data_IF_514557407162
#
_entry.id   IF_514557407162
#
_cell.length_a   1.000
_cell.length_b   1.000
_cell.length_c   1.000
_cell.angle_alpha   90.00
_cell.angle_beta   90.00
_cell.angle_gamma   90.00
#
_symmetry.space_group_name_H-M   'P 1'
#
loop_
_entity.id
_entity.type
_entity.pdbx_description
1 polymer ?
#
# COMPACT_ATOMS: atom_id res chain seq x y z
N UNK A 1 3.42 -8.83 -11.04
CA UNK A 1 3.09 -7.32 -10.45
C UNK A 1 4.45 -6.47 -9.76
N UNK A 2 5.67 -6.91 -9.62
CA UNK A 2 6.61 -6.41 -9.35
C UNK A 2 7.08 -5.48 -10.66
N UNK A 3 7.59 -6.37 -11.63
CA UNK A 3 8.13 -5.76 -12.56
C UNK A 3 7.81 -4.58 -13.28
N UNK A 4 6.02 -3.96 -12.75
CA UNK A 4 5.39 -2.87 -13.60
C UNK A 4 5.28 -1.86 -12.23
N UNK A 5 6.15 -2.12 -11.02
CA UNK A 5 5.76 -0.87 -10.01
C UNK A 5 4.80 -1.04 -9.30
N UNK A 6 3.91 -1.91 -9.12
CA UNK A 6 2.61 -2.10 -9.13
C UNK A 6 2.68 -3.13 -7.72
N UNK A 7 1.53 -2.95 -6.98
CA UNK A 7 1.52 -3.59 -5.46
C UNK A 7 0.03 -3.63 -4.79
N UNK A 8 -0.39 -4.46 -3.89
CA UNK A 8 -1.63 -5.11 -3.43
C UNK A 8 -1.62 -4.13 -2.25
N UNK A 9 -2.31 -3.41 -2.22
CA UNK A 9 -2.64 -2.92 -0.70
C UNK A 9 -4.02 -4.58 -0.04
N UNK A 10 -3.45 -4.41 0.96
CA UNK A 10 -4.79 -5.34 1.89
C UNK A 10 -5.43 -4.85 2.60
N UNK A 11 -6.50 -5.02 3.39
CA UNK A 11 -7.04 -4.37 4.57
C UNK A 11 -6.65 -2.92 4.81
N UNK A 12 -7.80 -2.55 5.87
CA UNK A 12 -7.89 -0.90 5.96
C UNK A 12 -6.99 0.14 6.56
N UNK A 13 -6.12 -0.91 7.34
CA UNK A 13 -4.85 0.06 8.35
C UNK A 13 -3.99 -0.02 6.66
N UNK A 14 -3.51 -0.55 5.62
CA UNK A 14 -2.55 -0.53 4.78
C UNK A 14 -3.05 0.70 3.90
N UNK A 15 -4.24 0.13 3.62
CA UNK A 15 -5.01 1.31 2.61
C UNK A 15 -5.30 2.87 2.98
N UNK A 16 -5.95 2.92 4.50
CA UNK A 16 -5.58 4.12 4.31
C UNK A 16 -4.19 4.65 4.86
N UNK A 17 -3.10 4.11 4.68
CA UNK A 17 -1.60 4.33 4.59
C UNK A 17 -1.20 4.78 3.73
N UNK A 18 -1.89 4.17 2.52
CA UNK A 18 -1.58 3.87 0.49
C UNK A 18 -2.20 5.66 0.55
N UNK A 19 -3.37 5.59 0.86
CA UNK A 19 -4.19 6.79 0.25
C UNK A 19 -4.03 7.88 1.07
N UNK A 20 -2.81 8.27 1.87
CA UNK A 20 -2.21 9.49 2.29
C UNK A 20 -0.71 9.23 2.37
N UNK A 21 -0.31 8.79 1.68
CA UNK A 21 1.03 8.39 1.35
C UNK A 21 2.06 9.41 0.18
N UNK A 22 2.92 9.86 0.38
CA UNK A 22 3.33 11.01 -0.87
C UNK A 22 4.13 10.01 -1.62
N UNK A 23 4.82 9.09 -1.32
CA UNK A 23 5.55 8.23 -1.97
C UNK A 23 5.22 6.86 -2.83
N UNK A 24 3.83 6.49 -2.77
CA UNK A 24 3.20 5.99 -3.27
C UNK A 24 1.98 5.87 -3.87
N UNK A 25 1.35 5.53 -5.02
CA UNK A 25 0.16 6.63 -5.43
C UNK A 25 -0.92 5.37 -5.51
N UNK A 26 -2.01 5.49 -5.15
CA UNK A 26 -3.31 4.80 -5.57
C UNK A 26 -3.43 4.62 -6.75
N UNK A 27 -4.01 4.08 -7.15
CA UNK A 27 -4.21 3.00 -9.18
C UNK A 27 -5.52 2.76 -8.75
N UNK A 28 -6.37 2.15 -7.61
CA UNK A 28 -7.45 1.78 -7.88
C UNK A 28 -7.82 0.69 -6.61
N UNK A 29 -9.13 1.33 -5.80
CA UNK A 29 -9.75 0.74 -4.65
C UNK A 29 -10.85 -0.31 -4.99
N UNK A 30 -10.98 -1.56 -4.51
CA UNK A 30 -11.86 -2.39 -4.72
C UNK A 30 -12.39 -2.86 -2.45
N UNK A 31 -13.73 -2.73 -3.19
CA UNK A 31 -14.75 -2.15 -1.66
C UNK A 31 -15.54 -3.81 -1.86
N UNK A 32 -15.95 -4.13 -0.63
CA UNK A 32 -16.95 -4.97 -0.55
C UNK A 32 -18.19 -4.22 -0.38
N UNK A 33 -19.04 -4.90 -0.97
CA UNK A 33 -20.79 -4.09 -0.69
C UNK A 33 -21.00 -3.22 0.29
N UNK A 34 -20.91 -4.36 1.43
CA UNK A 34 -20.81 -4.00 2.92
C UNK A 34 -20.13 -2.99 3.19
N UNK A 35 -18.62 -2.66 2.77
CA UNK A 35 -18.07 -1.82 3.25
C UNK A 35 -18.31 -0.29 2.68
N UNK A 36 -18.46 -0.09 1.76
CA UNK A 36 -18.74 1.41 1.21
C UNK A 36 -18.90 2.20 1.85
N UNK A 37 -20.23 2.34 2.65
CA UNK A 37 -20.33 3.50 3.90
C UNK A 37 -19.46 3.32 5.03
N UNK A 38 -18.90 2.49 5.58
CA UNK A 38 -18.01 2.46 6.30
C UNK A 38 -16.51 3.14 6.17
N UNK A 39 -16.36 2.93 4.94
CA UNK A 39 -14.90 3.58 3.84
C UNK A 39 -15.18 5.10 3.40
N UNK A 40 -15.99 5.66 3.62
CA UNK A 40 -16.03 7.01 2.78
C UNK A 40 -15.49 7.71 3.08
N UNK A 41 -14.67 7.82 3.93
CA UNK A 41 -13.57 8.63 4.30
C UNK A 41 -12.26 8.40 3.28
N UNK A 42 -12.14 7.21 3.39
CA UNK A 42 -10.82 6.26 2.85
C UNK A 42 -11.19 6.43 1.35
N UNK A 43 -12.48 6.94 0.99
CA UNK A 43 -12.51 7.14 -0.89
C UNK A 43 -12.43 8.48 -1.06
N UNK A 44 -13.30 9.60 0.07
CA UNK A 44 -12.54 10.73 -0.11
C UNK A 44 -11.31 11.04 0.00
N UNK A 45 -10.27 10.78 0.77
CA UNK A 45 -8.88 10.81 0.58
C UNK A 45 -7.85 10.30 -0.91
N UNK A 46 -8.61 9.75 -1.55
CA UNK A 46 -8.15 9.36 -2.77
C UNK A 46 -7.87 10.31 -3.98
N UNK A 47 -7.27 10.49 -4.15
CA UNK A 47 -7.14 11.30 -5.43
C UNK A 47 -8.28 11.11 -6.77
N UNK A 48 -9.31 12.08 -6.79
CA UNK A 48 -10.65 12.10 -8.02
C UNK A 48 -10.19 11.15 -8.84
N UNK A 49 -9.24 11.12 -9.40
CA UNK A 49 -8.74 10.44 -10.72
C UNK A 49 -8.91 8.77 -10.62
N UNK A 50 -8.85 8.15 -9.05
CA UNK A 50 -8.67 6.96 -8.97
C UNK A 50 -10.19 6.10 -8.53
N UNK A 51 -10.09 5.48 -9.52
CA UNK A 51 -11.69 4.59 -9.89
C UNK A 51 -11.68 3.94 -8.64
N UNK A 52 -13.10 4.07 -8.02
CA UNK A 52 -13.34 2.84 -6.84
C UNK A 52 -13.98 1.77 -7.24
N UNK A 53 -14.09 0.91 -7.32
CA UNK A 53 -15.04 -0.50 -7.33
C UNK A 53 -15.40 -1.06 -6.08
N UNK A 54 -16.89 -1.54 -6.27
CA UNK A 54 -17.58 -2.16 -5.01
C UNK A 54 -17.72 -3.52 -5.92
N UNK A 55 -17.91 -4.55 -5.31
CA UNK A 55 -18.30 -5.91 -5.23
C UNK A 55 -19.10 -6.88 -4.00
N UNK A 56 -19.75 -7.58 -4.42
CA UNK A 56 -19.94 -8.71 -3.82
C UNK A 56 -18.97 -9.40 -3.14
N UNK A 57 -18.96 -10.35 -2.24
CA UNK A 57 -17.76 -10.88 -2.21
C UNK A 57 -17.42 -11.99 -2.68
N UNK A 58 -18.16 -12.87 -3.77
CA UNK A 58 -17.78 -13.77 -4.19
C UNK A 58 -16.99 -12.95 -5.75
N UNK A 59 -17.03 -12.09 -5.93
CA UNK A 59 -16.65 -11.17 -6.65
C UNK A 59 -15.05 -10.70 -6.26
N UNK A 60 -15.24 -10.35 -5.39
CA UNK A 60 -14.00 -9.99 -4.70
C UNK A 60 -12.78 -11.71 -4.49
N UNK A 61 -13.50 -12.34 -4.07
CA UNK A 61 -12.54 -13.68 -3.74
C UNK A 61 -12.47 -14.07 -4.94
N UNK A 62 -13.17 -13.94 -6.49
CA UNK A 62 -13.03 -14.07 -7.73
C UNK A 62 -11.49 -13.63 -8.08
N UNK A 63 -11.65 -12.45 -7.68
CA UNK A 63 -10.47 -11.43 -8.27
C UNK A 63 -9.32 -11.64 -7.74
N UNK A 64 -8.78 -12.08 -6.17
CA UNK A 64 -8.16 -12.55 -5.33
C UNK A 64 -7.58 -13.96 -5.20
N UNK A 65 -8.17 -14.37 -5.76
CA UNK A 65 -8.20 -16.24 -5.88
C UNK A 65 -8.39 -16.97 -4.66
N UNK A 66 -8.50 -16.11 -3.45
CA UNK A 66 -8.95 -16.79 -2.07
C UNK A 66 -9.91 -16.35 -1.58
N UNK A 67 -10.37 -16.62 -0.29
CA UNK A 67 -11.46 -15.94 0.31
C UNK A 67 -10.64 -14.93 1.22
N UNK A 68 -11.22 -13.57 0.44
CA UNK A 68 -10.75 -12.12 1.44
C UNK A 68 -11.67 -11.81 2.63
N UNK A 69 -11.21 -11.92 3.74
CA UNK A 69 -11.96 -11.58 4.63
C UNK A 69 -12.01 -9.89 5.22
N UNK A 70 -11.07 -9.18 4.51
CA UNK A 70 -10.95 -7.84 5.39
C UNK A 70 -11.70 -7.00 4.09
N UNK A 71 -12.20 -7.42 3.40
CA UNK A 71 -13.15 -6.57 2.02
C UNK A 71 -12.72 -5.50 1.91
N UNK A 72 -11.16 -5.31 1.74
CA UNK A 72 -10.91 -3.85 1.29
C UNK A 72 -9.16 -4.25 0.44
N UNK A 73 -9.41 -3.63 -0.48
CA UNK A 73 -8.13 -4.20 -1.55
C UNK A 73 -7.54 -2.81 -2.70
N UNK A 74 -6.39 -2.15 -2.47
CA UNK A 74 -5.90 -1.09 -3.18
C UNK A 74 -4.94 -1.80 -4.09
N UNK A 75 -5.10 -1.26 -5.52
CA UNK A 75 -3.68 -1.50 -6.07
C UNK A 75 -3.07 -0.10 -6.13
N UNK A 76 -1.93 0.13 -5.88
CA UNK A 76 -0.68 1.10 -5.99
C UNK A 76 0.42 0.75 -6.67
N UNK A 77 0.96 2.12 -6.95
CA UNK A 77 2.00 2.21 -7.94
C UNK A 77 3.23 3.09 -7.26
N UNK A 78 4.38 2.09 -6.74
CA UNK A 78 5.93 2.92 -6.39
C UNK A 78 6.30 4.16 -7.15
N UNK A 79 7.03 5.35 -6.90
CA UNK A 79 7.47 5.86 -7.57
C UNK A 79 8.57 5.62 -7.98
N UNK A 80 9.38 5.96 -8.59
CA UNK A 80 10.46 5.98 -9.48
C UNK A 80 11.68 5.11 -8.04
N UNK A 81 12.63 4.29 -8.05
CA UNK A 81 13.26 4.24 -6.41
C UNK A 81 14.71 5.32 -7.08
N UNK A 82 15.20 5.74 -6.30
CA UNK A 82 16.32 6.46 -6.24
C UNK A 82 17.42 5.25 -6.28
N UNK A 83 18.55 5.91 -7.01
CA UNK A 83 19.75 5.04 -7.04
C UNK A 83 20.32 5.26 -5.17
N UNK A 84 21.03 4.34 -4.99
CA UNK A 84 21.49 4.52 -3.17
C UNK A 84 22.51 5.74 -3.17
N UNK A 85 23.40 6.31 -4.25
CA UNK A 85 24.09 7.14 -4.52
C UNK A 85 23.14 8.45 -4.42
N UNK A 86 21.95 8.68 -5.32
CA UNK A 86 20.96 9.90 -4.69
C UNK A 86 20.18 9.61 -3.62
N UNK A 87 20.22 8.42 -3.07
CA UNK A 87 19.16 8.57 -1.44
C UNK A 87 20.45 9.01 -0.53
N UNK A 88 21.92 8.84 -1.03
CA UNK A 88 22.62 8.73 0.04
C UNK A 88 23.17 10.84 -0.22
N UNK A 89 23.40 10.67 -1.40
CA UNK A 89 23.84 12.52 -1.70
C UNK A 89 22.35 13.52 -1.16
N UNK A 90 21.07 13.19 -0.78
CA UNK A 90 20.05 13.79 0.10
C UNK A 90 19.66 13.61 1.19
N UNK A 91 20.95 12.79 1.86
CA UNK A 91 20.81 12.67 3.74
C UNK A 91 21.24 13.86 4.02
N UNK A 92 21.04 14.49 5.23
CA UNK A 92 21.77 15.53 6.00
C UNK A 92 22.98 14.72 6.65
N UNK A 93 23.98 16.13 6.81
CA UNK A 93 25.27 15.38 7.79
C UNK A 93 25.06 14.67 8.79
N UNK A 94 24.32 14.01 9.33
CA UNK A 94 24.45 13.58 10.85
C UNK A 94 23.20 12.88 10.03
N UNK A 95 23.49 11.65 9.31
CA UNK A 95 22.14 10.83 9.40
C UNK A 95 22.74 8.85 9.66
N UNK A 96 21.38 8.19 10.46
CA UNK A 96 21.54 6.91 10.41
C UNK A 96 20.79 6.43 9.02
N UNK A 97 21.78 5.37 8.81
CA UNK A 97 20.76 4.23 7.60
C UNK A 97 20.81 3.02 7.84
N UNK A 98 19.88 2.70 8.05
CA UNK A 98 19.51 1.00 8.22
C UNK A 98 19.49 0.27 6.82
N UNK A 99 20.29 -0.56 6.85
CA UNK A 99 20.13 -1.31 5.37
C UNK A 99 19.51 -3.12 5.96
N UNK A 100 18.55 -3.39 5.09
CA UNK A 100 18.00 -4.44 5.86
C UNK A 100 17.83 -5.87 4.09
N UNK A 101 18.72 -6.96 4.81
CA UNK A 101 18.96 -7.54 3.71
C UNK A 101 18.15 -9.16 4.28
N UNK A 102 17.52 -9.83 3.39
CA UNK A 102 17.14 -11.62 3.59
C UNK A 102 16.19 -11.11 4.36
N UNK A 103 15.03 -10.07 4.47
CA UNK A 103 14.09 -9.96 5.36
C UNK A 103 13.18 -10.67 4.56
N UNK A 104 12.36 -12.41 4.81
CA UNK A 104 11.66 -12.56 4.34
C UNK A 104 10.33 -12.90 5.25
N UNK A 105 10.09 -12.61 6.60
CA UNK A 105 9.02 -12.02 7.45
C UNK A 105 8.64 -11.03 7.08
N UNK A 106 7.62 -10.71 7.19
CA UNK A 106 6.72 -8.92 7.16
C UNK A 106 6.76 -8.36 8.64
N UNK A 107 6.44 -9.84 9.63
CA UNK A 107 6.26 -8.99 10.88
C UNK A 107 7.83 -8.82 11.17
N UNK A 108 8.79 -9.44 10.95
CA UNK A 108 9.91 -8.77 11.33
C UNK A 108 10.70 -7.60 10.66
N UNK A 109 10.12 -7.56 9.32
CA UNK A 109 9.89 -5.99 8.85
C UNK A 109 9.10 -5.07 9.23
N UNK A 110 8.06 -5.13 9.51
CA UNK A 110 7.80 -4.37 10.54
C UNK A 110 7.97 -4.30 11.78
N UNK A 111 8.45 -4.75 12.55
CA UNK A 111 9.46 -5.05 13.99
C UNK A 111 10.58 -3.62 13.64
N UNK A 112 11.46 -4.22 12.62
CA UNK A 112 12.29 -2.92 12.53
C UNK A 112 12.21 -1.67 11.64
N UNK A 113 11.12 -1.48 11.40
CA UNK A 113 10.83 -0.05 10.80
C UNK A 113 10.10 0.50 12.53
N UNK A 114 9.21 -0.24 12.92
CA UNK A 114 8.90 0.67 13.87
C UNK A 114 10.07 0.52 15.30
N UNK A 115 10.66 0.04 15.37
CA UNK A 115 12.45 0.11 16.27
C UNK A 115 13.41 1.38 15.80
N UNK A 116 13.10 1.40 14.52
CA UNK A 116 14.03 2.64 13.63
C UNK A 116 13.30 4.13 13.45
N UNK A 117 12.30 3.97 13.49
CA UNK A 117 11.48 5.57 13.89
C UNK A 117 11.39 5.95 15.04
#
# INVERSE_FOLDING_TARGET
>A
MGRQGLFVAEGEVVVRVLARSPLVRPQSLLLADKRVAALSDVMAALPDDVPVYAAGQAVMDAVVGFPIHRGILALGRRAAEPSVDELLAGLPDEALVLVLSGIANHDNMGGLFRNAA
#
